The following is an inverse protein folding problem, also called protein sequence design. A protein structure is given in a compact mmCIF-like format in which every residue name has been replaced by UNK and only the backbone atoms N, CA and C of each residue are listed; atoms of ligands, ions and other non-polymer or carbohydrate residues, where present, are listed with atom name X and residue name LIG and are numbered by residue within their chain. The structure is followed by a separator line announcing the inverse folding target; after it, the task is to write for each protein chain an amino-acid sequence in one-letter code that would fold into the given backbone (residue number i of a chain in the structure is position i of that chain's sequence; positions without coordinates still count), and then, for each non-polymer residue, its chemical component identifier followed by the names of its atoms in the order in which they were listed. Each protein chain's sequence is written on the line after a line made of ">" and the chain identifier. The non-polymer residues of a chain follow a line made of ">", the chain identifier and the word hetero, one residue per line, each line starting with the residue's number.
data_IF_573908561631
#
_entry.id   IF_573908561631
#
_cell.length_a   1.000
_cell.length_b   1.000
_cell.length_c   1.000
_cell.angle_alpha   90.00
_cell.angle_beta   90.00
_cell.angle_gamma   90.00
#
_symmetry.space_group_name_H-M   'P 1'
#
loop_
_entity.id
_entity.type
_entity.pdbx_description
1 polymer ?
#
# COMPACT_ATOMS: atom_id res chain seq x y z
N UNK A 1 -9.79 -1.43 -18.36
CA UNK A 1 -9.09 -2.12 -18.87
C UNK A 1 -8.50 -2.53 -17.02
N UNK A 2 -8.15 -3.22 -16.16
CA UNK A 2 -7.10 -3.01 -15.52
C UNK A 2 -5.92 -2.79 -15.37
N UNK A 3 -4.73 -1.88 -15.34
CA UNK A 3 -3.44 -2.11 -15.48
C UNK A 3 -2.80 -2.04 -14.08
N UNK A 4 -2.14 -3.08 -13.65
CA UNK A 4 -0.82 -2.88 -12.67
C UNK A 4 0.54 -2.17 -13.05
N UNK A 5 0.51 -1.10 -11.85
CA UNK A 5 1.40 0.27 -12.44
C UNK A 5 2.66 -0.06 -11.45
N UNK A 6 3.80 -0.36 -12.30
CA UNK A 6 5.06 -0.76 -11.50
C UNK A 6 6.34 0.68 -10.69
N UNK A 7 6.34 0.94 -9.63
CA UNK A 7 7.43 1.87 -9.00
C UNK A 7 6.43 3.14 -8.95
N UNK A 8 6.84 3.77 -7.52
CA UNK A 8 6.55 4.82 -6.35
C UNK A 8 7.16 6.26 -7.37
N UNK A 9 5.94 6.94 -7.92
CA UNK A 9 6.64 7.93 -8.40
C UNK A 9 6.03 9.49 -7.45
N UNK A 10 6.43 10.23 -6.86
CA UNK A 10 5.37 11.22 -5.80
C UNK A 10 3.91 11.40 -5.71
N UNK A 11 3.60 11.94 -7.21
CA UNK A 11 2.31 11.52 -6.87
C UNK A 11 1.48 10.35 -7.12
N UNK A 12 1.91 9.14 -7.69
CA UNK A 12 1.21 7.67 -6.90
C UNK A 12 1.35 7.23 -5.81
N UNK A 13 2.88 7.88 -5.08
CA UNK A 13 2.46 7.57 -3.64
C UNK A 13 1.29 8.62 -2.99
N UNK A 14 1.16 9.69 -3.12
CA UNK A 14 -0.44 10.52 -2.14
C UNK A 14 -1.51 10.11 -2.98
N UNK A 15 -1.25 9.06 -3.84
CA UNK A 15 -2.58 8.65 -4.37
C UNK A 15 -2.96 7.44 -4.02
N UNK A 16 -1.86 6.88 -3.44
CA UNK A 16 -1.43 5.48 -2.86
C UNK A 16 -2.25 5.57 -0.95
N UNK A 17 -1.89 6.89 -0.57
CA UNK A 17 -1.84 7.39 0.63
C UNK A 17 -3.50 8.00 0.80
N UNK A 18 -3.77 8.54 0.19
CA UNK A 18 -5.21 8.45 0.13
C UNK A 18 -6.14 7.85 -0.01
N UNK A 19 -5.93 6.33 -0.88
CA UNK A 19 -6.58 5.17 -1.09
C UNK A 19 -6.56 4.84 0.56
N UNK A 20 -5.60 4.54 0.99
CA UNK A 20 -5.36 3.88 2.23
C UNK A 20 -6.39 4.49 3.42
N UNK A 21 -6.05 5.98 3.30
CA UNK A 21 -6.72 6.70 4.67
C UNK A 21 -8.40 6.49 4.06
N UNK A 22 -8.79 6.44 3.05
CA UNK A 22 -9.92 6.20 2.89
C UNK A 22 -10.84 5.05 2.80
N UNK A 23 -10.25 4.48 2.59
CA UNK A 23 -10.41 2.88 2.86
C UNK A 23 -10.72 2.18 3.92
N UNK A 24 -9.43 2.59 4.96
CA UNK A 24 -9.60 2.73 6.53
C UNK A 24 -10.46 3.27 7.22
N UNK A 25 -10.45 4.47 6.86
CA UNK A 25 -11.52 5.53 7.39
C UNK A 25 -13.16 4.94 6.97
N UNK A 26 -13.63 4.02 6.41
CA UNK A 26 -14.73 3.82 5.61
C UNK A 26 -14.68 2.51 6.45
N UNK A 27 -13.95 1.66 7.02
CA UNK A 27 -13.92 -0.07 7.61
C UNK A 27 -13.73 0.41 9.07
N UNK A 28 -12.81 1.01 9.76
CA UNK A 28 -12.64 1.48 11.12
C UNK A 28 -12.84 2.87 11.73
N UNK A 29 -11.98 3.85 11.48
CA UNK A 29 -12.10 5.08 11.91
C UNK A 29 -10.92 6.06 11.38
N UNK A 30 -11.18 7.62 11.84
CA UNK A 30 -10.56 8.26 11.53
C UNK A 30 -8.70 8.22 11.99
N UNK A 31 -9.03 7.59 13.46
CA UNK A 31 -7.24 7.82 14.00
C UNK A 31 -6.62 6.50 13.45
N UNK A 32 -7.58 5.23 12.81
CA UNK A 32 -6.54 3.64 12.95
C UNK A 32 -6.30 4.61 11.13
N UNK A 33 -7.26 5.12 10.41
CA UNK A 33 -7.01 5.25 9.08
C UNK A 33 -5.88 5.98 9.24
N UNK A 34 -5.63 6.82 9.73
CA UNK A 34 -4.49 8.27 9.76
C UNK A 34 -2.85 7.33 10.18
N UNK A 35 -3.20 6.25 11.53
CA UNK A 35 -2.14 5.75 11.58
C UNK A 35 -1.51 4.76 10.44
N UNK A 36 -2.68 4.24 9.62
CA UNK A 36 -2.26 2.90 9.20
C UNK A 36 -2.26 3.93 7.42
N UNK A 37 -2.18 4.98 7.49
CA UNK A 37 -2.07 5.83 6.15
C UNK A 37 -0.61 6.10 6.15
N UNK A 38 0.23 6.80 7.81
CA UNK A 38 1.30 6.91 8.37
C UNK A 38 2.12 6.13 7.83
N UNK A 39 1.60 4.65 8.42
CA UNK A 39 2.30 3.79 7.92
C UNK A 39 2.72 3.24 6.96
N UNK A 40 1.83 3.59 5.95
CA UNK A 40 2.06 3.80 4.33
C UNK A 40 3.04 3.97 3.78
N UNK A 41 2.88 5.26 4.01
CA UNK A 41 4.29 6.45 3.91
C UNK A 41 5.32 6.38 4.14
N UNK A 42 5.43 5.44 5.82
CA UNK A 42 6.35 5.49 6.13
C UNK A 42 7.32 3.92 5.30
N UNK A 43 6.50 3.27 5.54
CA UNK A 43 6.85 1.91 4.50
C UNK A 43 7.53 1.95 3.27
N UNK A 44 6.49 3.34 2.65
CA UNK A 44 7.63 3.82 1.16
C UNK A 44 8.76 4.41 1.01
N UNK A 45 8.95 5.10 1.85
CA UNK A 45 10.06 6.53 2.49
C UNK A 45 11.24 5.99 2.78
N UNK A 46 11.04 4.58 3.58
CA UNK A 46 12.24 4.09 4.61
C UNK A 46 12.58 2.83 3.96
N UNK A 47 11.66 2.24 3.45
CA UNK A 47 12.38 0.59 2.72
C UNK A 47 13.32 0.92 1.49
N UNK A 48 13.88 0.43 1.37
CA UNK A 48 14.82 -0.23 0.24
C UNK A 48 14.14 -0.22 -0.76
N UNK A 49 14.16 0.31 -2.26
CA UNK A 49 13.39 -0.35 -3.89
C UNK A 49 13.67 -1.71 -3.97
N UNK A 50 14.60 -2.27 -3.40
CA UNK A 50 14.85 -3.14 -4.25
C UNK A 50 14.17 -4.49 -3.07
N UNK A 51 13.85 -3.91 -1.80
CA UNK A 51 12.88 -4.68 -1.11
C UNK A 51 11.25 -4.51 -0.75
N UNK A 52 11.19 -3.22 -1.63
CA UNK A 52 9.59 -2.89 -1.48
C UNK A 52 9.15 -3.35 -2.92
N UNK A 53 8.03 -3.94 -2.92
CA UNK A 53 7.07 -3.60 -4.52
C UNK A 53 5.68 -3.40 -4.66
N UNK A 54 5.12 -2.35 -4.62
CA UNK A 54 4.20 -1.56 -4.87
C UNK A 54 3.04 -2.49 -5.77
N UNK A 55 2.02 -2.77 -5.65
CA UNK A 55 0.97 -3.45 -6.88
C UNK A 55 -0.20 -2.41 -6.29
N UNK A 56 -1.00 -2.07 -7.12
CA UNK A 56 -1.94 -1.69 -7.60
C UNK A 56 -3.07 -1.19 -8.43
N UNK A 57 -4.20 -1.64 -8.36
CA UNK A 57 -5.65 -1.70 -9.54
C UNK A 57 -5.51 -0.32 -9.89
N UNK A 58 -5.66 0.18 -10.81
CA UNK A 58 -6.02 1.16 -11.83
C UNK A 58 -7.26 0.83 -12.56
N UNK A 59 -8.50 1.50 -12.45
CA UNK A 59 -9.91 1.44 -13.47
C UNK A 59 -10.01 2.95 -13.44
N UNK A 60 -10.15 3.22 -14.75
CA UNK A 60 -11.02 4.83 -15.31
C UNK A 60 -9.36 5.47 -14.62
N UNK A 61 -8.29 5.38 -14.96
CA UNK A 61 -6.89 6.64 -14.43
C UNK A 61 -7.03 6.37 -12.92
N UNK A 62 -8.35 6.33 -12.09
CA UNK A 62 -7.45 6.33 -10.62
C UNK A 62 -7.28 4.56 -10.34
N UNK A 63 -6.82 5.02 -8.88
CA UNK A 63 -6.36 3.80 -8.11
C UNK A 63 -7.24 3.39 -7.21
N UNK A 64 -7.80 2.01 -7.48
CA UNK A 64 -8.65 1.65 -6.97
C UNK A 64 -8.43 0.62 -5.97
N UNK A 65 -7.45 -0.34 -5.97
CA UNK A 65 -6.82 -1.36 -5.00
C UNK A 65 -4.80 -1.03 -4.99
N UNK A 66 -4.20 -1.18 -3.94
CA UNK A 66 -3.17 -1.48 -3.81
C UNK A 66 -2.80 -2.45 -2.67
N UNK A 67 -1.27 -2.80 -2.49
CA UNK A 67 -0.93 -3.66 -1.80
C UNK A 67 0.83 -3.70 -1.86
N UNK A 68 1.30 -3.54 -0.29
CA UNK A 68 2.73 -3.45 -0.22
C UNK A 68 3.60 -4.88 0.04
N UNK A 69 4.32 -5.26 -0.99
CA UNK A 69 5.00 -6.26 -0.42
C UNK A 69 6.45 -5.65 -0.10
N UNK A 70 7.03 -5.97 1.28
CA UNK A 70 7.81 -5.92 1.69
C UNK A 70 8.77 -6.84 2.26
N UNK A 71 9.89 -6.95 1.46
CA UNK A 71 10.95 -8.20 1.98
C UNK A 71 11.88 -8.08 3.16
N UNK A 72 11.27 -8.58 4.04
CA UNK A 72 12.37 -9.13 5.76
C UNK A 72 12.97 -9.90 5.34
N UNK A 73 14.18 -9.96 6.22
CA UNK A 73 15.10 -10.81 6.08
C UNK A 73 15.37 -11.11 8.18
N UNK A 74 14.59 -11.79 8.42
CA UNK A 74 14.55 -11.79 10.38
C UNK A 74 16.00 -12.40 10.59
N UNK A 75 16.71 -12.54 11.49
CA UNK A 75 17.97 -12.22 11.54
C UNK A 75 18.38 -13.89 12.17
N UNK A 76 17.36 -14.59 13.01
CA UNK A 76 16.92 -15.10 13.65
C UNK A 76 16.78 -16.46 12.93
N UNK A 77 15.91 -16.49 11.51
CA UNK A 77 15.77 -17.20 10.47
C UNK A 77 16.62 -17.66 9.32
N UNK A 78 17.70 -16.87 8.89
CA UNK A 78 17.91 -17.05 7.89
C UNK A 78 17.30 -17.05 6.47
N UNK A 79 15.58 -16.48 6.63
CA UNK A 79 14.55 -16.84 5.82
C UNK A 79 15.06 -15.20 5.49
N UNK A 80 14.02 -15.39 4.17
CA UNK A 80 13.45 -14.08 3.13
C UNK A 80 12.18 -14.42 3.45
N UNK A 81 11.45 -13.54 4.31
CA UNK A 81 10.28 -13.59 3.98
C UNK A 81 9.53 -12.30 3.61
N UNK A 82 8.32 -12.26 3.06
CA UNK A 82 7.54 -11.13 2.44
C UNK A 82 6.20 -10.81 3.79
N UNK A 83 6.55 -9.32 4.33
CA UNK A 83 4.89 -8.51 4.84
C UNK A 83 3.98 -8.26 3.66
N UNK A 84 2.91 -8.66 3.81
CA UNK A 84 2.02 -8.34 2.79
C UNK A 84 0.72 -6.94 3.39
N UNK A 85 1.30 -5.33 3.58
CA UNK A 85 0.74 -4.59 4.25
C UNK A 85 1.06 -2.77 4.20
N UNK A 86 0.35 -2.24 3.89
CA UNK A 86 -0.82 -2.24 4.19
C UNK A 86 -1.38 -2.79 2.84
N UNK A 87 -2.65 -3.23 2.76
CA UNK A 87 -3.81 -3.31 1.95
C UNK A 87 -5.05 -2.50 1.82
N UNK A 88 -5.40 -1.99 0.69
CA UNK A 88 -6.33 -1.17 0.54
C UNK A 88 -6.90 -1.41 -0.52
N UNK A 89 -8.46 -0.95 -0.63
CA UNK A 89 -9.22 -1.45 -1.99
C UNK A 89 -10.20 -0.38 -1.34
N UNK A 90 -10.66 0.58 -2.53
CA UNK A 90 -11.48 1.60 -2.47
C UNK A 90 -13.10 0.86 -2.17
N UNK A 91 -13.86 1.79 -1.06
CA UNK A 91 -14.75 0.89 -0.55
C UNK A 91 -15.75 0.68 -1.70
N UNK A 92 -16.11 1.04 -2.84
CA UNK A 92 -17.44 1.03 -4.19
C UNK A 92 -16.84 -0.29 -5.01
N UNK A 93 -15.45 -0.67 -4.46
CA UNK A 93 -14.51 -1.70 -5.16
C UNK A 93 -14.58 -2.78 -4.30
N UNK A 94 -14.98 -3.11 -3.46
CA UNK A 94 -14.63 -4.25 -2.16
C UNK A 94 -16.05 -5.23 -2.83
N UNK A 95 -16.11 -6.85 -2.90
CA UNK A 95 -16.64 -7.67 -2.72
C UNK A 95 -16.08 -8.79 -3.81
#
# INVERSE_FOLDING_TARGET
>A
MEHLDEGPRPERVDALIALVEASFRDAADADEARIVADLARNIIATTPASDLKVCSALSDGARRAVILFTRMRPAESGRSVFLLSPVAVATDAQG
#
